data_IF_648616382017
#
_entry.id   IF_648616382017
#
_cell.length_a   1.000
_cell.length_b   1.000
_cell.length_c   1.000
_cell.angle_alpha   90.00
_cell.angle_beta   90.00
_cell.angle_gamma   90.00
#
_symmetry.space_group_name_H-M   'P 1'
#
loop_
_entity.id
_entity.type
_entity.pdbx_description
1 polymer ?
#
# COMPACT_ATOMS: atom_id res chain seq x y z
N UNK A 1 16.73 29.41 -18.08
CA UNK A 1 15.54 28.71 -18.27
C UNK A 1 14.28 28.99 -19.47
N UNK A 2 14.49 30.31 -20.10
CA UNK A 2 13.76 30.35 -21.05
C UNK A 2 14.91 29.44 -22.34
N UNK A 3 15.94 29.34 -22.19
CA UNK A 3 17.02 29.26 -23.72
C UNK A 3 16.67 27.64 -23.47
N UNK A 4 16.64 26.92 -22.26
CA UNK A 4 16.25 24.95 -22.53
C UNK A 4 14.90 25.00 -23.07
N UNK A 5 13.95 25.73 -22.73
CA UNK A 5 12.64 25.55 -23.22
C UNK A 5 12.17 25.42 -24.64
N UNK A 6 13.16 27.24 -25.18
CA UNK A 6 12.83 27.14 -26.84
C UNK A 6 13.96 25.98 -27.46
N UNK A 7 14.58 25.98 -27.13
CA UNK A 7 15.35 24.48 -27.35
C UNK A 7 14.62 23.34 -27.44
N UNK A 8 14.40 22.82 -26.40
CA UNK A 8 13.32 21.75 -26.29
C UNK A 8 11.57 21.96 -26.99
N UNK A 9 11.10 22.78 -27.28
CA UNK A 9 10.23 23.42 -28.42
C UNK A 9 10.44 23.11 -30.04
N UNK A 10 11.97 23.91 -30.01
CA UNK A 10 12.66 23.32 -31.44
C UNK A 10 12.77 21.85 -31.64
N UNK A 11 13.22 21.20 -30.48
CA UNK A 11 13.37 19.81 -31.06
C UNK A 11 12.52 19.09 -30.97
N UNK A 12 11.51 19.08 -30.64
CA UNK A 12 9.82 18.69 -30.59
C UNK A 12 9.46 18.98 -32.24
N UNK A 13 9.15 20.16 -32.51
CA UNK A 13 8.60 20.69 -33.62
C UNK A 13 9.67 20.23 -35.10
N UNK A 14 10.76 20.02 -34.69
CA UNK A 14 11.85 19.58 -35.76
C UNK A 14 11.54 18.14 -35.77
N UNK A 15 10.94 17.63 -35.02
CA UNK A 15 10.41 15.93 -35.14
C UNK A 15 11.93 15.56 -34.17
N UNK A 16 13.17 16.02 -34.08
CA UNK A 16 14.24 15.31 -33.11
C UNK A 16 13.91 14.57 -31.94
N UNK A 17 13.23 15.39 -30.82
CA UNK A 17 12.44 14.96 -29.96
C UNK A 17 11.22 14.33 -29.89
N UNK A 18 10.78 13.03 -30.29
CA UNK A 18 9.31 12.40 -29.60
C UNK A 18 9.09 12.54 -28.54
N UNK A 19 7.92 12.93 -27.91
CA UNK A 19 7.19 12.90 -26.41
C UNK A 19 6.64 11.37 -26.66
N UNK A 20 7.43 10.96 -25.09
CA UNK A 20 7.10 9.84 -25.00
C UNK A 20 6.37 10.15 -23.35
N UNK A 21 4.76 9.73 -23.46
CA UNK A 21 4.43 9.17 -22.19
C UNK A 21 4.51 7.71 -21.64
N UNK A 22 5.42 7.37 -21.44
CA UNK A 22 5.05 6.05 -20.64
C UNK A 22 6.87 5.54 -21.08
N UNK A 23 6.93 4.24 -21.26
CA UNK A 23 7.94 3.20 -21.19
C UNK A 23 8.85 3.31 -22.36
N UNK A 24 9.76 4.36 -22.76
CA UNK A 24 11.15 4.41 -23.44
C UNK A 24 10.81 3.03 -24.18
N UNK A 25 10.68 2.05 -23.65
CA UNK A 25 11.16 0.08 -23.89
C UNK A 25 9.89 -0.17 -24.46
N UNK A 26 8.27 0.58 -24.42
CA UNK A 26 7.76 0.20 -24.63
C UNK A 26 7.33 0.69 -26.29
N UNK A 27 7.30 2.10 -25.96
CA UNK A 27 7.80 2.93 -27.46
C UNK A 27 8.73 1.86 -28.58
N UNK A 28 9.47 1.43 -28.18
CA UNK A 28 10.97 0.54 -29.20
C UNK A 28 10.33 -0.63 -29.17
N UNK A 29 9.42 -1.33 -28.14
CA UNK A 29 9.14 -2.57 -28.99
C UNK A 29 7.96 -2.83 -29.55
N UNK A 30 6.96 -1.95 -29.16
CA UNK A 30 5.47 -2.13 -30.24
C UNK A 30 4.58 -0.66 -30.12
N UNK A 31 5.23 0.05 -31.18
CA UNK A 31 4.21 1.43 -31.17
C UNK A 31 2.98 1.62 -31.15
N UNK A 32 2.47 -0.03 -31.62
CA UNK A 32 0.55 0.65 -31.66
C UNK A 32 0.45 0.18 -30.19
N UNK A 33 0.86 -0.95 -28.92
CA UNK A 33 0.27 -0.69 -28.16
C UNK A 33 0.92 0.67 -27.01
N UNK A 34 1.93 1.08 -27.50
CA UNK A 34 2.64 2.73 -26.32
C UNK A 34 1.29 3.46 -27.08
N UNK A 35 1.16 3.52 -28.11
CA UNK A 35 -0.08 4.78 -28.55
C UNK A 35 -1.17 4.48 -27.72
N UNK A 36 -1.89 2.60 -27.64
CA UNK A 36 -3.13 2.33 -27.25
C UNK A 36 -3.06 2.70 -25.54
N UNK A 37 -1.81 2.45 -24.86
CA UNK A 37 -1.76 2.74 -23.41
C UNK A 37 -2.16 4.02 -23.39
N UNK A 38 -1.12 5.20 -24.12
CA UNK A 38 -1.14 6.60 -23.86
C UNK A 38 -2.33 7.18 -24.28
N UNK A 39 -3.62 6.40 -25.18
CA UNK A 39 -4.37 7.21 -25.29
C UNK A 39 -5.77 6.62 -24.62
N UNK A 40 -5.11 5.55 -23.67
CA UNK A 40 -6.17 4.90 -22.28
C UNK A 40 -5.76 5.33 -21.14
N UNK A 41 -5.22 6.58 -20.94
CA UNK A 41 -5.42 6.72 -19.46
C UNK A 41 -4.74 8.38 -19.82
N UNK A 42 -5.03 9.58 -18.75
CA UNK A 42 -4.59 10.71 -18.80
C UNK A 42 -4.19 11.13 -17.19
N UNK A 43 -3.60 11.49 -16.71
CA UNK A 43 -2.82 11.43 -14.96
C UNK A 43 -3.03 13.72 -14.74
N UNK A 44 -3.62 13.68 -13.58
CA UNK A 44 -3.15 15.04 -12.92
C UNK A 44 -3.13 15.03 -11.84
N UNK A 45 -1.46 15.49 -11.45
CA UNK A 45 -0.95 15.40 -10.46
C UNK A 45 -1.20 16.95 -9.72
N UNK A 46 -2.11 17.00 -7.94
CA UNK A 46 -2.46 17.93 -7.23
C UNK A 46 -1.27 18.45 -6.44
N UNK A 47 -1.25 19.76 -6.08
CA UNK A 47 -0.11 20.24 -5.56
C UNK A 47 -0.46 21.16 -4.69
N UNK A 48 -0.40 21.34 -3.16
CA UNK A 48 -0.72 21.64 -2.00
C UNK A 48 -1.62 23.51 -2.26
N UNK A 49 -0.88 24.03 -3.22
CA UNK A 49 -0.92 25.37 -3.52
C UNK A 49 -2.11 25.81 -4.25
N UNK A 50 -2.85 24.72 -4.44
CA UNK A 50 -3.60 25.11 -5.82
C UNK A 50 -4.66 24.48 -4.84
N UNK A 51 -5.89 25.47 -6.20
CA UNK A 51 -7.33 25.94 -5.73
C UNK A 51 -8.02 24.23 -6.09
N UNK A 52 -8.16 24.03 -4.93
CA UNK A 52 -9.79 22.55 -4.85
C UNK A 52 -8.54 21.61 -4.70
N UNK A 53 -7.12 21.72 -4.54
CA UNK A 53 -5.78 20.39 -4.29
C UNK A 53 -5.37 20.43 -5.93
N UNK A 54 -5.87 20.66 -6.87
CA UNK A 54 -5.90 20.30 -8.24
C UNK A 54 -6.48 21.06 -9.46
N UNK A 55 -5.21 21.89 -9.77
CA UNK A 55 -5.99 23.34 -10.89
C UNK A 55 -7.10 22.55 -12.06
N UNK A 56 -6.45 21.41 -12.46
CA UNK A 56 -6.65 20.37 -13.86
C UNK A 56 -8.04 19.50 -13.80
N UNK A 57 -8.08 19.31 -12.49
CA UNK A 57 -9.05 18.27 -12.57
C UNK A 57 -9.98 18.37 -10.80
N UNK A 58 -10.97 19.45 -10.70
CA UNK A 58 -11.29 19.44 -9.47
C UNK A 58 -12.60 18.24 -8.91
N UNK A 59 -12.70 17.68 -8.08
CA UNK A 59 -13.62 17.45 -7.43
C UNK A 59 -14.47 17.85 -6.17
N UNK A 60 -15.82 17.52 -6.08
CA UNK A 60 -16.71 18.16 -5.24
C UNK A 60 -18.14 16.64 -4.87
N UNK A 61 -18.30 16.83 -3.69
CA UNK A 61 -19.02 16.09 -3.01
C UNK A 61 -20.31 16.75 -2.30
N UNK A 62 -21.56 16.81 -3.61
CA UNK A 62 -22.75 16.93 -3.37
C UNK A 62 -23.73 16.09 -1.97
N UNK A 63 -23.75 16.18 -0.74
CA UNK A 63 -24.99 15.85 0.10
C UNK A 63 -25.66 14.80 0.09
N UNK A 64 -26.30 16.39 -0.68
CA UNK A 64 -28.27 15.95 -1.04
C UNK A 64 -28.08 15.15 -1.85
N UNK A 65 -27.34 14.82 -2.78
CA UNK A 65 -27.51 13.32 -4.22
C UNK A 65 -26.32 12.44 -3.76
N UNK A 66 -25.86 12.14 -2.52
CA UNK A 66 -24.84 11.48 -2.20
C UNK A 66 -23.47 11.24 -3.12
N UNK A 67 -23.40 12.30 -4.11
CA UNK A 67 -22.67 12.25 -5.13
C UNK A 67 -21.44 12.46 -5.84
N UNK A 68 -20.44 12.43 -6.41
CA UNK A 68 -19.50 13.23 -6.46
C UNK A 68 -19.40 13.95 -8.01
N UNK A 69 -19.41 14.92 -7.85
CA UNK A 69 -18.92 15.84 -9.29
C UNK A 69 -18.08 16.11 -9.70
N UNK A 70 -17.44 15.83 -10.71
CA UNK A 70 -15.95 16.28 -11.42
C UNK A 70 -15.95 17.52 -12.52
N UNK A 71 -14.99 18.47 -12.14
CA UNK A 71 -14.73 19.61 -13.43
C UNK A 71 -13.71 19.42 -13.53
N UNK A 72 -13.72 19.19 -15.11
CA UNK A 72 -12.05 19.06 -16.07
C UNK A 72 -11.85 19.78 -16.69
N UNK A 73 -11.02 21.22 -16.51
CA UNK A 73 -11.07 21.80 -17.84
C UNK A 73 -10.03 21.56 -18.65
N UNK A 74 -10.66 21.79 -19.78
CA UNK A 74 -10.61 21.47 -20.86
C UNK A 74 -8.88 21.99 -21.67
N UNK A 75 -8.28 23.24 -21.06
CA UNK A 75 -7.65 23.75 -21.53
C UNK A 75 -6.31 23.17 -22.17
N UNK A 76 -6.29 23.35 -23.72
CA UNK A 76 -4.87 23.33 -24.16
C UNK A 76 -4.90 24.35 -25.12
N UNK A 77 -5.07 25.50 -25.38
CA UNK A 77 -5.47 26.62 -25.98
C UNK A 77 -7.08 26.80 -26.80
N UNK A 78 -7.06 28.26 -26.84
CA UNK A 78 -8.00 28.68 -27.36
C UNK A 78 -9.74 28.45 -27.49
N UNK A 79 -10.31 29.02 -26.11
CA UNK A 79 -11.55 28.96 -25.87
C UNK A 79 -12.18 30.37 -26.64
N UNK A 80 -13.45 30.01 -27.26
CA UNK A 80 -14.90 30.81 -27.77
C UNK A 80 -15.32 31.19 -26.86
N UNK A 81 -15.77 30.73 -25.56
CA UNK A 81 -16.32 31.42 -24.20
C UNK A 81 -16.13 30.43 -23.07
N UNK A 82 -16.52 31.17 -21.76
CA UNK A 82 -16.01 30.36 -20.48
C UNK A 82 -17.08 28.69 -20.21
N UNK A 83 -18.47 28.91 -20.88
CA UNK A 83 -18.78 27.53 -20.66
C UNK A 83 -18.17 26.15 -21.68
N UNK A 84 -17.08 26.97 -23.00
CA UNK A 84 -16.51 25.53 -23.31
C UNK A 84 -15.06 24.80 -22.29
N UNK A 85 -15.21 25.92 -21.69
CA UNK A 85 -13.20 25.68 -20.65
C UNK A 85 -13.49 24.28 -19.51
N UNK A 86 -14.45 24.10 -19.53
CA UNK A 86 -14.58 22.78 -18.37
C UNK A 86 -15.71 21.27 -18.90
N UNK A 87 -15.38 20.77 -18.86
CA UNK A 87 -16.29 19.05 -19.09
C UNK A 87 -16.61 18.75 -17.82
N UNK A 88 -17.78 18.25 -17.48
CA UNK A 88 -18.43 18.12 -16.43
C UNK A 88 -19.01 16.60 -15.91
N UNK A 89 -18.52 15.68 -14.93
CA UNK A 89 -18.80 14.75 -14.74
C UNK A 89 -19.47 14.16 -13.94
N UNK A 90 -20.03 13.21 -13.42
CA UNK A 90 -20.76 12.38 -12.51
C UNK A 90 -19.68 10.84 -12.18
N UNK A 91 -19.07 11.40 -10.85
CA UNK A 91 -18.21 9.74 -10.42
C UNK A 91 -18.81 9.04 -8.87
N UNK A 92 -18.23 7.73 -8.56
CA UNK A 92 -18.96 7.31 -8.04
C UNK A 92 -17.54 6.94 -7.18
N UNK A 93 -17.36 6.59 -6.05
CA UNK A 93 -16.29 6.10 -5.12
C UNK A 93 -16.71 5.09 -4.19
N UNK A 94 -16.75 3.53 -4.30
CA UNK A 94 -17.19 2.69 -3.27
C UNK A 94 -15.87 2.72 -2.19
N UNK A 95 -14.79 2.72 -2.71
CA UNK A 95 -13.53 2.99 -1.33
C UNK A 95 -13.20 4.08 -0.65
N UNK A 96 -12.96 3.61 0.36
CA UNK A 96 -11.98 5.11 0.98
C UNK A 96 -13.01 6.82 0.85
N UNK A 97 -13.87 5.97 1.00
CA UNK A 97 -14.92 7.45 0.60
C UNK A 97 -15.10 8.75 1.82
N UNK A 98 -15.27 8.13 2.66
CA UNK A 98 -15.24 9.07 4.19
C UNK A 98 -13.88 10.06 4.58
N UNK A 99 -12.77 8.93 3.97
CA UNK A 99 -11.36 10.28 3.60
C UNK A 99 -11.04 10.92 2.56
N UNK A 100 -12.14 10.16 1.28
CA UNK A 100 -12.17 11.57 0.41
C UNK A 100 -12.55 12.55 0.91
N UNK A 101 -13.85 12.35 1.26
CA UNK A 101 -14.94 13.62 1.79
C UNK A 101 -14.34 14.89 2.86
N UNK A 102 -13.69 14.14 3.75
CA UNK A 102 -13.19 14.78 4.80
C UNK A 102 -11.51 16.11 3.73
N UNK A 103 -11.08 15.23 3.27
CA UNK A 103 -9.46 16.06 2.49
C UNK A 103 -10.70 16.99 1.40
N UNK A 104 -11.55 16.72 1.03
CA UNK A 104 -12.17 17.18 0.13
C UNK A 104 -13.02 18.71 0.59
N UNK A 105 -13.06 18.47 2.05
CA UNK A 105 -13.69 19.70 3.05
C UNK A 105 -12.52 20.37 3.97
N UNK A 106 -11.43 19.16 4.03
CA UNK A 106 -10.44 20.33 4.71
C UNK A 106 -9.41 21.12 4.10
N UNK A 107 -9.11 20.45 2.19
CA UNK A 107 -8.24 20.67 1.61
C UNK A 107 -7.15 21.29 2.13
N UNK A 108 -6.67 20.05 2.84
CA UNK A 108 -5.23 19.66 3.46
C UNK A 108 -4.28 19.07 3.04
N UNK A 109 -4.99 18.23 2.12
CA UNK A 109 -4.00 16.97 0.84
C UNK A 109 -4.12 17.70 -0.42
N UNK A 110 -3.08 17.20 -1.35
CA UNK A 110 -3.05 17.82 -2.81
C UNK A 110 -3.87 16.19 -3.06
N UNK A 111 -4.60 16.04 -4.15
CA UNK A 111 -5.43 15.37 -5.02
C UNK A 111 -4.52 15.19 -6.17
N UNK A 112 -4.19 13.78 -6.32
CA UNK A 112 -4.32 13.31 -8.03
C UNK A 112 -4.53 12.79 -8.88
N UNK A 113 -4.96 12.57 -9.55
CA UNK A 113 -5.76 12.06 -10.31
C UNK A 113 -5.36 11.12 -12.00
N UNK A 114 -6.17 9.94 -11.70
CA UNK A 114 -5.84 9.15 -13.10
C UNK A 114 -7.49 9.06 -13.18
N UNK A 115 -7.59 9.30 -14.93
CA UNK A 115 -8.50 8.45 -15.84
C UNK A 115 -8.10 7.91 -16.50
N UNK A 116 -8.80 6.22 -16.28
CA UNK A 116 -8.38 5.41 -17.18
C UNK A 116 -9.64 4.53 -17.88
N UNK A 117 -9.45 4.68 -19.50
CA UNK A 117 -10.54 3.72 -20.04
C UNK A 117 -10.10 2.55 -20.28
N UNK A 118 -11.11 1.57 -20.22
CA UNK A 118 -11.27 0.58 -19.93
C UNK A 118 -12.57 0.28 -20.83
N UNK A 119 -12.70 -1.04 -21.40
CA UNK A 119 -14.19 -1.18 -22.55
C UNK A 119 -14.27 -0.76 -22.62
N UNK A 120 -14.49 0.31 -23.29
CA UNK A 120 -15.59 1.61 -23.66
C UNK A 120 -15.91 2.58 -22.35
N UNK A 121 -15.60 2.29 -20.99
CA UNK A 121 -15.41 2.99 -19.85
C UNK A 121 -15.01 3.86 -19.34
N UNK A 122 -15.22 5.14 -18.65
CA UNK A 122 -14.09 5.37 -17.77
C UNK A 122 -14.02 5.24 -16.66
N UNK A 123 -13.03 4.97 -16.08
CA UNK A 123 -12.23 4.99 -14.35
C UNK A 123 -11.76 6.19 -13.99
N UNK A 124 -11.93 6.80 -12.74
CA UNK A 124 -11.48 7.93 -11.92
C UNK A 124 -10.99 7.17 -10.55
N UNK A 125 -9.43 7.28 -10.86
CA UNK A 125 -8.33 6.82 -9.45
C UNK A 125 -8.03 8.41 -9.14
N UNK A 126 -8.00 8.48 -7.65
CA UNK A 126 -8.00 9.76 -6.97
C UNK A 126 -7.11 9.17 -5.59
N UNK A 127 -5.72 9.78 -6.10
CA UNK A 127 -4.88 9.29 -4.84
C UNK A 127 -4.58 10.76 -3.62
N UNK A 128 -4.69 10.58 -2.19
CA UNK A 128 -4.18 11.49 -1.65
C UNK A 128 -3.39 10.74 -0.67
N UNK A 129 -3.09 11.65 0.33
CA UNK A 129 -2.25 11.38 1.89
C UNK A 129 -3.66 11.32 2.59
N UNK A 130 -3.27 10.13 3.56
CA UNK A 130 -4.13 10.29 4.79
C UNK A 130 -3.00 10.26 5.96
N UNK A 131 -3.64 11.27 6.60
CA UNK A 131 -2.54 11.72 8.17
C UNK A 131 -3.55 11.47 9.42
N UNK A 132 -2.67 10.95 10.01
CA UNK A 132 -2.47 9.98 11.41
C UNK A 132 -1.83 10.81 12.47
N UNK A 133 -3.09 11.07 13.37
CA UNK A 133 -2.71 12.14 14.73
C UNK A 133 -1.84 11.35 15.49
N UNK A 134 -2.53 10.39 15.80
CA UNK A 134 -2.28 9.59 17.01
C UNK A 134 -2.78 7.81 16.96
N UNK A 135 -1.68 7.29 17.04
CA UNK A 135 -2.38 5.65 17.25
C UNK A 135 -2.87 5.51 18.68
N UNK A 136 -4.08 4.78 18.44
CA UNK A 136 -4.68 4.50 20.10
C UNK A 136 -4.47 2.95 20.34
N UNK A 137 -3.59 2.67 19.84
CA UNK A 137 -3.10 0.95 20.68
C UNK A 137 -1.75 1.42 21.08
N UNK A 138 -0.82 0.61 22.29
CA UNK A 138 -0.16 0.87 22.82
C UNK A 138 0.83 -0.47 22.98
N UNK A 139 2.01 -0.95 22.98
CA UNK A 139 2.58 -1.91 23.15
C UNK A 139 2.75 -2.33 24.80
N UNK A 140 2.45 -1.37 25.58
CA UNK A 140 2.07 -1.47 27.61
C UNK A 140 1.17 -2.53 27.68
N UNK A 141 -0.17 -2.04 26.60
CA UNK A 141 -1.15 -3.69 27.15
C UNK A 141 -0.86 -4.81 26.06
N UNK A 142 -0.15 -4.64 26.04
CA UNK A 142 0.41 -6.07 24.89
C UNK A 142 0.91 -6.04 23.79
N UNK A 143 1.09 -7.23 22.72
CA UNK A 143 1.10 -6.95 21.19
C UNK A 143 0.62 -8.14 20.80
N UNK A 144 0.54 -7.91 19.12
CA UNK A 144 -0.34 -9.16 18.17
C UNK A 144 1.19 -9.38 17.43
N UNK A 145 1.47 -10.26 17.80
CA UNK A 145 3.02 -10.81 16.54
C UNK A 145 2.16 -11.82 15.41
N UNK A 146 2.58 -11.02 14.80
CA UNK A 146 2.49 -12.37 13.26
C UNK A 146 3.87 -12.70 12.13
N UNK A 147 4.17 -14.01 12.07
CA UNK A 147 4.78 -14.55 11.63
C UNK A 147 4.20 -14.97 10.33
N UNK A 148 5.08 -14.86 9.11
CA UNK A 148 4.63 -14.74 7.89
C UNK A 148 4.98 -16.13 7.49
N UNK A 149 4.42 -17.33 6.94
CA UNK A 149 4.83 -18.34 6.22
C UNK A 149 3.93 -19.09 5.22
N UNK A 150 4.80 -19.63 4.46
CA UNK A 150 4.00 -19.87 3.15
C UNK A 150 2.76 -20.50 3.12
N UNK A 151 1.68 -19.82 2.82
CA UNK A 151 0.25 -20.74 2.65
C UNK A 151 -0.77 -20.19 4.16
N UNK A 152 0.09 -19.62 5.45
CA UNK A 152 -0.39 -19.50 6.16
C UNK A 152 0.12 -18.20 7.00
N UNK A 153 -0.14 -17.46 8.00
CA UNK A 153 0.65 -16.31 9.09
C UNK A 153 -0.05 -17.00 10.69
N UNK A 154 0.80 -17.36 11.65
CA UNK A 154 0.92 -17.52 12.58
C UNK A 154 0.62 -16.36 13.64
N UNK A 155 -0.35 -16.35 14.29
CA UNK A 155 -1.11 -14.97 15.09
C UNK A 155 -0.67 -15.13 17.02
N UNK A 156 0.24 -14.78 17.38
CA UNK A 156 0.05 -14.86 18.94
C UNK A 156 -0.17 -13.43 19.46
N UNK A 157 -1.11 -13.26 20.55
CA UNK A 157 -1.84 -12.37 21.31
C UNK A 157 -0.64 -12.09 23.03
N UNK A 158 -0.70 -11.53 23.09
CA UNK A 158 0.17 -11.31 24.53
C UNK A 158 -0.39 -9.99 25.43
N UNK A 159 -0.04 -10.40 26.70
CA UNK A 159 -0.91 -9.40 27.58
C UNK A 159 0.53 -8.22 28.51
N UNK A 160 0.25 -7.46 28.69
CA UNK A 160 1.00 -6.47 29.21
C UNK A 160 2.41 -6.81 29.95
N UNK A 161 2.43 -8.47 30.46
CA UNK A 161 3.10 -9.28 31.15
C UNK A 161 4.38 -9.71 30.47
N UNK A 162 4.04 -9.79 29.03
CA UNK A 162 4.53 -10.67 28.08
C UNK A 162 3.72 -11.83 27.38
N UNK A 163 3.12 -12.01 28.39
CA UNK A 163 2.96 -13.73 28.52
C UNK A 163 1.52 -14.17 27.55
N UNK A 164 1.50 -15.30 26.93
CA UNK A 164 0.60 -15.63 26.14
C UNK A 164 -0.62 -15.39 26.29
N UNK A 165 -1.18 -14.75 25.73
CA UNK A 165 -3.08 -15.24 26.14
C UNK A 165 -3.79 -15.80 24.76
N UNK A 166 -3.34 -15.35 23.57
CA UNK A 166 -4.02 -16.21 22.33
C UNK A 166 -3.27 -16.92 21.23
N UNK A 167 -3.33 -17.85 20.68
CA UNK A 167 -2.99 -18.03 19.38
C UNK A 167 -4.10 -18.55 18.24
N UNK A 168 -3.34 -18.20 17.22
CA UNK A 168 -4.08 -18.67 16.20
C UNK A 168 -3.50 -19.22 14.43
N UNK A 169 -3.68 -19.94 13.71
CA UNK A 169 -3.09 -19.98 12.42
C UNK A 169 -4.24 -19.54 11.53
N UNK A 170 -3.50 -18.63 10.18
CA UNK A 170 -4.60 -17.93 9.15
C UNK A 170 -4.00 -18.66 8.42
N UNK A 171 -4.69 -19.52 7.67
CA UNK A 171 -4.51 -19.88 6.22
C UNK A 171 -4.61 -18.67 5.26
N UNK A 172 -3.63 -19.09 3.97
CA UNK A 172 -4.22 -18.00 2.61
C UNK A 172 -3.59 -18.67 1.72
N UNK A 173 -4.13 -18.84 0.50
CA UNK A 173 -4.12 -19.22 -0.85
C UNK A 173 -2.44 -18.70 -1.37
N UNK A 174 -1.63 -18.83 -1.42
CA UNK A 174 -0.19 -19.16 -1.60
C UNK A 174 -0.40 -19.29 -3.27
N UNK A 175 -0.87 -18.07 -4.09
CA UNK A 175 -0.79 -18.21 -5.69
C UNK A 175 0.07 -16.96 -6.04
N UNK A 176 0.23 -16.87 -7.41
CA UNK A 176 0.22 -15.32 -7.79
C UNK A 176 -1.33 -14.58 -8.03
N UNK A 177 -1.05 -13.47 -7.53
CA UNK A 177 -2.52 -12.83 -8.45
C UNK A 177 -3.29 -12.02 -7.13
N UNK A 178 -4.58 -11.55 -7.97
CA UNK A 178 -5.08 -11.37 -6.96
C UNK A 178 -6.22 -11.57 -5.70
N UNK A 179 -6.42 -13.21 -5.96
CA UNK A 179 -6.49 -13.70 -4.42
C UNK A 179 -5.99 -13.91 -2.98
N UNK A 180 -4.47 -14.04 -3.56
CA UNK A 180 -3.49 -13.83 -2.25
C UNK A 180 -3.58 -12.66 -1.93
N UNK A 181 -3.72 -11.47 -2.65
CA UNK A 181 -3.63 -10.11 -1.78
C UNK A 181 -5.22 -10.14 -1.25
N UNK A 182 -6.30 -10.85 -1.43
CA UNK A 182 -7.78 -10.49 -0.94
C UNK A 182 -7.65 -11.51 0.57
N UNK A 183 -6.45 -12.35 0.86
CA UNK A 183 -6.38 -13.46 1.55
C UNK A 183 -5.68 -12.68 2.62
N UNK A 184 -4.48 -12.03 2.05
CA UNK A 184 -3.49 -11.52 2.78
C UNK A 184 -4.12 -10.01 3.78
N UNK A 185 -5.04 -9.37 3.32
CA UNK A 185 -5.90 -8.38 2.80
C UNK A 185 -7.19 -8.68 4.34
N UNK A 186 -7.22 -9.71 4.22
CA UNK A 186 -8.49 -10.21 5.29
C UNK A 186 -7.71 -10.78 6.59
N UNK A 187 -6.66 -11.09 6.08
CA UNK A 187 -6.19 -11.34 7.09
C UNK A 187 -5.27 -10.19 8.07
N UNK A 188 -5.08 -9.04 7.44
CA UNK A 188 -4.44 -8.06 7.98
C UNK A 188 -5.78 -7.27 8.76
N UNK A 189 -6.50 -7.11 8.58
CA UNK A 189 -8.01 -6.49 8.70
C UNK A 189 -8.36 -7.53 10.18
N UNK A 190 -8.53 -8.78 10.19
CA UNK A 190 -8.68 -9.25 11.25
C UNK A 190 -8.06 -8.94 12.47
N UNK A 191 -6.37 -8.95 12.33
CA UNK A 191 -5.72 -9.25 13.29
C UNK A 191 -5.89 -7.19 13.49
N UNK A 192 -6.06 -6.75 12.72
CA UNK A 192 -6.15 -4.74 13.46
C UNK A 192 -7.34 -4.18 14.17
N UNK A 193 -8.68 -5.55 13.42
CA UNK A 193 -10.04 -6.09 14.47
C UNK A 193 -9.50 -6.23 16.12
N UNK A 194 -9.07 -7.44 16.41
CA UNK A 194 -8.28 -7.43 17.70
C UNK A 194 -7.60 -6.36 18.17
N UNK A 195 -6.48 -6.21 17.21
CA UNK A 195 -6.09 -5.01 17.82
C UNK A 195 -6.73 -3.61 18.36
N UNK A 196 -7.71 -3.41 17.51
CA UNK A 196 -8.45 -1.98 18.28
C UNK A 196 -9.18 -2.57 19.25
N UNK A 197 -9.82 -4.27 19.87
CA UNK A 197 -10.64 -4.44 20.98
C UNK A 197 -9.75 -4.46 21.79
N UNK A 198 -8.49 -5.13 21.91
CA UNK A 198 -7.65 -5.34 22.95
C UNK A 198 -6.91 -4.25 23.43
N UNK A 199 -6.65 -2.97 22.32
CA UNK A 199 -5.73 -1.47 22.44
C UNK A 199 -4.24 -2.05 22.17
N UNK A 200 -3.80 -3.21 21.57
CA UNK A 200 -2.58 -3.89 21.43
C UNK A 200 -1.87 -3.58 20.14
N UNK A 201 -0.57 -3.35 20.29
CA UNK A 201 0.47 -3.05 19.06
C UNK A 201 0.12 -4.47 18.03
N UNK A 202 0.21 -3.71 16.88
CA UNK A 202 0.54 -5.13 16.32
C UNK A 202 2.24 -5.27 15.79
N UNK A 203 2.91 -6.44 15.64
CA UNK A 203 4.42 -6.88 15.37
C UNK A 203 4.23 -7.59 14.18
N UNK A 204 5.54 -7.07 13.50
CA UNK A 204 6.10 -7.80 12.09
C UNK A 204 7.23 -8.24 12.59
N UNK A 205 8.57 -8.98 11.41
CA UNK A 205 9.54 -9.02 11.55
C UNK A 205 9.60 -7.71 9.87
N UNK A 206 10.94 -7.01 10.52
CA UNK A 206 11.92 -6.17 9.59
C UNK A 206 12.79 -6.86 8.75
N UNK A 207 12.03 -7.52 7.33
CA UNK A 207 13.23 -8.27 6.60
C UNK A 207 12.97 -7.45 5.41
N UNK A 208 14.20 -6.87 5.40
CA UNK A 208 14.60 -6.47 4.21
C UNK A 208 15.40 -6.93 3.42
N UNK A 209 15.26 -7.21 2.20
CA UNK A 209 15.68 -8.31 1.11
C UNK A 209 16.42 -7.57 0.19
N UNK A 210 16.52 -6.38 0.45
CA UNK A 210 17.72 -5.76 -0.48
C UNK A 210 18.92 -6.25 -0.37
N UNK A 211 19.28 -6.48 0.70
CA UNK A 211 20.98 -7.10 1.33
C UNK A 211 20.89 -8.46 0.73
N UNK A 212 20.12 -9.70 0.79
CA UNK A 212 20.21 -11.05 0.24
C UNK A 212 20.61 -11.10 -0.88
N UNK A 213 21.49 -10.61 -1.33
CA UNK A 213 22.44 -11.39 -3.20
C UNK A 213 22.74 -12.90 -2.10
N UNK A 214 22.04 -13.71 -1.93
CA UNK A 214 22.45 -14.93 -1.86
C UNK A 214 23.78 -15.43 -3.03
N UNK A 215 24.82 -14.98 -2.83
CA UNK A 215 26.25 -16.21 -3.41
C UNK A 215 25.34 -17.36 -3.00
N UNK A 216 24.99 -17.92 -3.95
CA UNK A 216 24.71 -19.54 -3.84
C UNK A 216 23.93 -20.27 -4.82
N UNK A 217 25.33 -20.45 -6.30
CA UNK A 217 24.21 -20.90 -7.08
C UNK A 217 23.86 -22.91 -6.56
N UNK A 218 22.59 -22.55 -6.30
CA UNK A 218 21.34 -23.72 -6.30
C UNK A 218 20.18 -23.52 -6.96
N UNK A 219 20.01 -24.65 -8.11
CA UNK A 219 18.51 -25.15 -8.33
C UNK A 219 17.63 -23.80 -8.67
N UNK A 220 17.34 -23.83 -10.10
CA UNK A 220 16.66 -22.51 -10.54
C UNK A 220 15.16 -22.79 -9.79
N UNK A 221 14.43 -24.18 -9.51
CA UNK A 221 13.35 -23.68 -8.29
C UNK A 221 13.60 -23.31 -7.35
N UNK A 222 14.79 -23.49 -6.66
CA UNK A 222 14.54 -23.26 -5.40
C UNK A 222 14.23 -21.26 -5.32
N UNK A 223 15.50 -20.99 -6.20
CA UNK A 223 15.59 -19.41 -6.45
C UNK A 223 14.23 -18.53 -6.39
N UNK A 224 13.43 -19.43 -7.48
CA UNK A 224 12.30 -18.96 -7.24
C UNK A 224 10.95 -18.91 -6.64
N UNK A 225 10.76 -20.09 -5.80
CA UNK A 225 10.70 -20.11 -4.89
C UNK A 225 10.54 -19.15 -3.52
N UNK A 226 12.20 -19.01 -3.53
CA UNK A 226 12.31 -17.74 -2.87
C UNK A 226 11.95 -16.20 -2.75
N UNK A 227 12.19 -16.12 -4.25
CA UNK A 227 11.54 -14.91 -4.51
C UNK A 227 9.99 -15.16 -4.56
N UNK A 228 9.69 -15.84 -4.89
CA UNK A 228 8.21 -15.99 -4.70
C UNK A 228 7.77 -15.47 -3.15
N UNK A 229 8.30 -16.01 -2.14
CA UNK A 229 8.29 -15.69 -0.90
C UNK A 229 8.42 -14.65 -0.38
N UNK A 230 9.59 -14.30 -0.88
CA UNK A 230 10.11 -12.58 -0.67
C UNK A 230 8.97 -11.58 -1.10
N UNK A 231 8.59 -11.76 -2.31
CA UNK A 231 7.18 -11.17 -2.85
C UNK A 231 6.16 -11.23 -2.33
N UNK A 232 5.92 -12.05 -2.11
CA UNK A 232 4.36 -12.52 -0.55
C UNK A 232 4.69 -11.70 0.44
N UNK A 233 5.66 -11.73 1.52
CA UNK A 233 6.32 -11.13 2.32
C UNK A 233 5.94 -9.35 2.40
N UNK A 234 6.48 -9.03 1.14
CA UNK A 234 6.47 -7.68 0.63
C UNK A 234 5.38 -6.88 0.81
N UNK A 235 4.14 -7.73 -0.10
CA UNK A 235 3.23 -7.69 -0.35
C UNK A 235 2.18 -7.53 1.22
N UNK A 236 2.44 -8.43 2.35
CA UNK A 236 2.11 -8.92 3.31
C UNK A 236 1.97 -7.37 4.21
N UNK A 237 4.02 -7.42 4.55
CA UNK A 237 4.18 -6.02 5.01
C UNK A 237 3.74 -4.77 4.96
N UNK A 238 3.52 -4.74 3.47
CA UNK A 238 3.05 -3.10 2.29
C UNK A 238 1.39 -3.17 3.09
N UNK A 239 0.65 -4.33 2.91
CA UNK A 239 -0.88 -4.54 3.61
C UNK A 239 -0.94 -3.93 5.07
N UNK A 240 -0.12 -5.06 6.11
CA UNK A 240 -0.50 -4.38 7.43
C UNK A 240 -0.19 -3.16 7.56
N UNK A 241 0.88 -2.51 7.19
CA UNK A 241 1.25 -1.21 7.61
C UNK A 241 0.19 -0.18 7.03
N UNK A 242 0.11 -0.45 5.57
CA UNK A 242 -1.62 0.48 5.10
C UNK A 242 -2.58 0.36 5.70
N UNK A 243 -3.21 -0.89 6.30
CA UNK A 243 -3.65 -1.04 6.75
C UNK A 243 -4.27 -1.10 8.26
N UNK A 244 -2.83 -1.21 8.93
CA UNK A 244 -2.95 -0.35 10.63
C UNK A 244 -2.82 1.02 10.73
N UNK A 245 -1.65 1.50 9.65
CA UNK A 245 -1.91 3.32 9.48
C UNK A 245 -3.34 3.85 9.73
N UNK A 246 -4.37 3.42 8.42
CA UNK A 246 -5.94 4.06 8.43
C UNK A 246 -6.73 3.29 9.78
N UNK A 247 -5.96 2.76 10.43
CA UNK A 247 -7.06 2.41 11.70
C UNK A 247 -6.81 3.02 12.88
N UNK A 248 -5.56 3.63 12.80
CA UNK A 248 -4.47 4.13 14.08
C UNK A 248 -4.20 3.35 14.99
N UNK A 249 -3.86 1.84 14.11
CA UNK A 249 -3.05 0.56 14.99
C UNK A 249 -1.58 0.61 14.51
N UNK A 250 -1.00 1.02 15.88
CA UNK A 250 0.63 1.05 15.98
C UNK A 250 0.87 -0.19 15.29
N UNK A 251 1.79 -0.25 14.39
CA UNK A 251 2.63 -1.17 13.97
C UNK A 251 4.14 -1.23 14.36
N UNK A 252 4.45 -2.12 14.67
CA UNK A 252 5.99 -2.34 15.33
C UNK A 252 6.96 -3.12 14.37
N UNK A 253 7.81 -2.83 13.78
CA UNK A 253 8.88 -3.89 13.17
C UNK A 253 9.50 -4.44 14.01
N UNK A 254 10.04 -5.51 14.20
CA UNK A 254 10.97 -5.54 14.81
C UNK A 254 12.49 -6.65 14.24
N UNK A 255 13.42 -6.66 14.99
CA UNK A 255 14.72 -7.41 14.81
C UNK A 255 14.29 -9.40 14.31
N UNK A 256 14.40 -9.41 12.96
CA UNK A 256 13.70 -10.80 12.52
C UNK A 256 14.74 -12.34 12.81
N UNK A 257 15.59 -11.61 13.68
CA UNK A 257 17.06 -12.32 13.64
C UNK A 257 16.39 -13.40 14.64
N UNK A 258 16.95 -14.59 14.89
CA UNK A 258 16.92 -15.91 15.78
C UNK A 258 15.43 -15.93 16.52
N UNK A 259 14.38 -15.31 15.63
CA UNK A 259 12.98 -15.94 16.18
C UNK A 259 12.50 -17.35 16.15
N UNK A 260 12.76 -17.77 15.19
CA UNK A 260 11.93 -19.68 15.34
C UNK A 260 13.31 -20.28 16.23
N UNK A 261 14.49 -19.59 15.96
CA UNK A 261 15.40 -20.65 16.79
C UNK A 261 15.06 -20.56 18.60
N UNK A 262 14.81 -18.97 18.64
CA UNK A 262 14.66 -19.21 20.24
C UNK A 262 12.81 -19.66 20.59
N UNK A 263 12.49 -19.74 19.66
CA UNK A 263 11.10 -20.40 19.68
C UNK A 263 10.73 -21.87 20.23
N UNK A 264 11.91 -22.13 19.30
CA UNK A 264 12.18 -23.54 19.51
C UNK A 264 13.00 -23.92 20.77
N UNK A 265 13.91 -23.30 21.16
CA UNK A 265 14.62 -23.57 22.45
C UNK A 265 13.94 -23.55 23.45
N UNK A 266 13.06 -22.10 23.83
CA UNK A 266 12.69 -21.81 24.73
C UNK A 266 11.56 -22.11 25.61
N UNK A 267 10.35 -22.05 24.06
CA UNK A 267 8.67 -21.39 24.18
C UNK A 267 8.46 -23.17 23.91
N UNK A 268 8.66 -23.32 22.71
CA UNK A 268 7.90 -24.65 22.20
C UNK A 268 7.53 -26.06 22.72
N UNK A 269 9.24 -26.09 23.79
CA UNK A 269 8.95 -27.50 24.48
C UNK A 269 7.80 -27.34 25.95
N UNK A 270 8.05 -26.13 26.20
CA UNK A 270 7.47 -25.67 28.04
C UNK A 270 5.92 -25.28 27.80
N UNK A 271 5.60 -24.94 26.75
CA UNK A 271 4.07 -24.42 26.11
C UNK A 271 3.83 -25.24 25.06
N UNK A 272 4.43 -26.01 24.56
CA UNK A 272 3.88 -27.12 23.17
C UNK A 272 3.00 -26.92 22.24
N UNK A 273 3.94 -25.58 22.13
CA UNK A 273 3.54 -25.32 20.61
C UNK A 273 4.39 -25.65 19.51
N UNK A 274 3.53 -25.29 18.28
CA UNK A 274 5.21 -25.17 17.04
C UNK A 274 5.40 -24.25 16.83
N UNK A 275 6.58 -24.56 16.05
CA UNK A 275 7.57 -23.07 15.87
C UNK A 275 7.29 -21.89 15.18
N UNK A 276 6.64 -22.02 14.46
CA UNK A 276 5.07 -20.56 14.01
C UNK A 276 4.83 -20.20 14.91
N UNK A 277 3.71 -20.64 15.75
CA UNK A 277 3.10 -19.95 16.64
C UNK A 277 4.11 -19.29 18.07
N UNK A 278 5.19 -20.38 18.06
CA UNK A 278 6.45 -20.23 19.21
C UNK A 278 7.08 -18.68 18.35
N UNK A 279 7.43 -18.59 17.40
CA UNK A 279 8.08 -17.36 16.69
C UNK A 279 7.11 -15.86 16.56
N UNK A 280 6.00 -16.64 16.11
CA UNK A 280 4.87 -15.41 16.24
C UNK A 280 5.04 -14.65 17.58
N UNK A 281 5.00 -15.63 18.66
CA UNK A 281 5.31 -15.29 20.26
C UNK A 281 6.14 -14.55 20.38
N UNK A 282 7.64 -14.66 19.94
CA UNK A 282 8.46 -13.90 20.40
C UNK A 282 8.34 -13.16 19.49
N UNK A 283 7.81 -12.58 18.49
CA UNK A 283 7.84 -11.42 17.79
C UNK A 283 6.68 -10.75 18.17
N UNK A 284 5.86 -11.00 18.85
CA UNK A 284 4.71 -10.22 19.83
C UNK A 284 5.63 -9.95 21.28
N UNK A 285 6.76 -10.46 21.96
CA UNK A 285 7.70 -10.36 23.08
C UNK A 285 8.31 -9.07 22.83
N UNK A 286 9.37 -9.27 21.57
CA UNK A 286 10.09 -8.34 21.29
C UNK A 286 9.52 -6.95 20.68
N UNK A 287 8.25 -6.87 19.84
CA UNK A 287 7.49 -5.38 20.21
C UNK A 287 6.79 -4.68 21.28
N UNK A 288 7.01 -5.55 22.25
CA UNK A 288 6.60 -4.84 23.67
C UNK A 288 8.42 -4.70 24.21
N UNK A 289 9.38 -4.86 23.41
CA UNK A 289 10.49 -4.09 24.30
C UNK A 289 11.21 -5.28 25.13
N UNK A 290 10.35 -6.94 25.35
CA UNK A 290 11.05 -7.89 26.44
C UNK A 290 12.93 -8.57 25.04
N UNK A 291 13.67 -8.58 25.95
CA UNK A 291 14.71 -9.38 25.13
C UNK A 291 15.10 -10.57 25.86
N UNK A 292 14.78 -11.86 25.25
CA UNK A 292 14.64 -13.32 25.59
C UNK A 292 16.28 -13.07 25.34
N UNK A 293 17.23 -13.40 26.59
CA UNK A 293 18.20 -14.42 26.12
C UNK A 293 18.40 -15.29 26.94
N UNK A 294 19.27 -16.18 26.47
CA UNK A 294 19.34 -17.98 27.19
C UNK A 294 20.47 -17.25 28.44
N UNK A 295 19.76 -18.45 28.93
CA UNK A 295 20.60 -18.88 30.09
C UNK A 295 21.47 -19.73 30.33
#
# INVERSE_FOLDING_TARGET
MRQKLDNLTYQIESGRLKLCFGTKKLLQQDYNRFVAQRDSQMSFVGGKDETACNQLLQLEYNRKDNQFRIQLRKDFGGYKSTSDKYAYGKVYFNHHKKYLISILRSKTSPLSYKIIKRNGRYYLHCTFEIHVDEFITRSDCGTIGLDFNKGFIALSETNKYGHLVRTQILPYRFKSGDKTTTDLQGIANRAVKLALRTGRDICIEDLDFKTKKSKTESKQNKKYNEMLHSLAYRQFSDIVESVTYRNRVNLVKVNPAWTSWLARQKYCPNMKLNVHVGASYVIARRGQGFKDTFK
#
